data_IF_273900835037
#
_entry.id   IF_273900835037
#
_cell.length_a   1.000
_cell.length_b   1.000
_cell.length_c   1.000
_cell.angle_alpha   90.00
_cell.angle_beta   90.00
_cell.angle_gamma   90.00
#
_symmetry.space_group_name_H-M   'P 1'
#
loop_
_entity.id
_entity.type
_entity.pdbx_description
1 polymer ?
#
# COMPACT_ATOMS: atom_id res chain seq x y z
N UNK A 1 3.43 -3.98 28.99
CA UNK A 1 2.98 -4.26 27.73
C UNK A 1 1.23 -3.57 27.87
N UNK A 2 1.15 -2.92 26.87
CA UNK A 2 -0.99 -2.63 27.14
C UNK A 2 -1.38 -3.42 25.88
N UNK A 3 -2.46 -3.80 25.91
CA UNK A 3 -3.27 -4.62 25.21
C UNK A 3 -4.72 -4.02 24.54
N UNK A 4 -5.40 -4.50 23.56
CA UNK A 4 -4.36 -4.72 22.24
C UNK A 4 -2.76 -4.55 21.60
N UNK A 5 -2.23 -5.13 21.39
CA UNK A 5 -1.21 -4.97 21.17
C UNK A 5 -1.59 -5.10 19.14
N UNK A 6 -1.03 -3.32 18.76
CA UNK A 6 -1.24 -2.84 17.10
C UNK A 6 -0.09 -3.72 16.50
N UNK A 7 -1.04 -4.54 15.58
CA UNK A 7 0.08 -5.18 14.66
C UNK A 7 -0.86 -4.94 13.13
N UNK A 8 -1.50 -3.73 12.86
CA UNK A 8 -1.88 -3.25 11.28
C UNK A 8 -1.65 -2.37 11.12
N UNK A 9 -0.37 -2.00 10.72
CA UNK A 9 -0.01 -0.69 10.13
C UNK A 9 0.07 -0.38 9.08
N UNK A 10 0.03 -1.91 7.99
CA UNK A 10 -0.68 -1.75 6.66
C UNK A 10 -2.03 -0.69 6.80
N UNK A 11 -2.99 -1.07 7.48
CA UNK A 11 -4.65 -0.55 7.83
C UNK A 11 -4.23 0.69 7.64
N UNK A 12 -3.38 1.60 8.63
CA UNK A 12 -3.02 2.61 8.93
C UNK A 12 -2.09 2.88 10.42
N UNK A 13 -1.66 4.44 10.38
CA UNK A 13 -0.06 4.22 11.49
C UNK A 13 -1.07 5.46 12.40
N UNK A 14 -0.69 5.12 13.60
CA UNK A 14 -1.58 6.37 14.60
C UNK A 14 -0.36 7.43 14.13
N UNK A 15 -1.16 8.39 13.92
CA UNK A 15 0.09 10.30 13.99
C UNK A 15 1.03 9.85 15.17
N UNK A 16 2.36 10.17 14.57
CA UNK A 16 3.70 10.61 15.44
C UNK A 16 2.89 11.69 16.17
N UNK A 17 3.47 11.92 17.33
CA UNK A 17 3.17 13.09 18.32
C UNK A 17 4.33 14.38 18.08
N UNK A 18 5.32 14.66 17.21
CA UNK A 18 5.64 15.38 16.57
C UNK A 18 4.73 15.77 15.46
N UNK A 19 4.22 15.30 14.94
CA UNK A 19 3.34 15.30 13.28
C UNK A 19 1.91 16.31 14.05
N UNK A 20 1.68 15.88 15.15
CA UNK A 20 0.58 16.20 15.70
C UNK A 20 0.60 17.51 16.21
N UNK A 21 1.56 17.77 16.86
CA UNK A 21 2.02 19.23 17.86
C UNK A 21 2.22 20.12 16.11
N UNK A 22 2.91 19.62 15.47
CA UNK A 22 3.53 20.48 14.35
C UNK A 22 1.86 20.66 13.48
N UNK A 23 1.27 20.42 13.35
CA UNK A 23 0.02 20.22 12.60
C UNK A 23 -1.36 21.07 13.27
N UNK A 24 -0.84 20.86 14.86
CA UNK A 24 -1.64 22.12 15.72
C UNK A 24 -1.27 23.55 15.36
N UNK A 25 -0.25 24.13 14.95
CA UNK A 25 0.36 25.01 15.18
C UNK A 25 -0.64 25.73 13.54
N UNK A 26 -0.95 25.10 12.83
CA UNK A 26 -2.00 25.33 11.71
C UNK A 26 -3.16 25.42 11.73
N UNK A 27 -3.97 25.53 13.09
CA UNK A 27 -5.39 25.15 13.06
C UNK A 27 -5.97 26.71 13.78
N UNK A 28 -5.78 26.82 14.35
CA UNK A 28 -6.26 27.99 15.34
C UNK A 28 -5.53 29.74 15.18
N UNK A 29 -6.52 30.58 16.00
CA UNK A 29 -6.03 32.12 15.55
C UNK A 29 -4.54 32.47 16.25
N UNK A 30 -4.61 31.68 17.54
CA UNK A 30 -2.79 31.77 17.73
C UNK A 30 -1.97 31.19 16.75
N UNK A 31 -2.28 30.44 15.99
CA UNK A 31 -1.03 29.82 14.74
C UNK A 31 -1.50 29.99 13.59
N UNK A 32 -0.87 29.43 12.51
CA UNK A 32 -0.78 29.98 11.19
C UNK A 32 -1.72 29.47 10.29
N UNK A 33 -3.23 30.42 10.37
CA UNK A 33 -4.88 29.23 9.51
C UNK A 33 -5.36 29.97 8.53
N UNK A 34 -4.24 31.04 7.64
CA UNK A 34 -4.28 31.51 6.46
C UNK A 34 -4.75 30.88 4.89
N UNK A 35 -5.64 31.02 4.15
CA UNK A 35 -5.73 30.39 2.63
C UNK A 35 -4.51 30.74 1.86
N UNK A 36 -3.91 29.90 1.30
CA UNK A 36 -2.31 29.85 0.91
C UNK A 36 -2.62 30.57 -0.63
N UNK A 37 -3.89 30.33 -0.80
CA UNK A 37 -4.06 31.35 -1.93
C UNK A 37 -4.49 32.79 -1.91
N UNK A 38 -5.08 33.21 -0.82
CA UNK A 38 -4.96 34.60 -0.67
C UNK A 38 -3.29 35.51 -0.38
N UNK A 39 -2.84 35.89 -1.39
CA UNK A 39 -1.61 36.61 -1.98
C UNK A 39 -1.80 37.82 -1.75
N UNK A 40 -2.71 38.80 -0.57
CA UNK A 40 -2.77 40.02 -0.67
C UNK A 40 -2.23 40.42 0.76
N UNK A 41 -2.26 39.48 1.80
CA UNK A 41 -1.87 39.74 3.42
C UNK A 41 -1.23 38.39 3.91
N UNK A 42 -0.78 39.03 4.77
CA UNK A 42 0.35 37.98 5.46
C UNK A 42 0.28 36.75 5.89
N UNK A 43 -1.26 36.28 6.09
CA UNK A 43 -1.84 35.06 6.75
C UNK A 43 -1.60 34.25 5.65
N UNK A 44 -2.40 34.99 3.89
CA UNK A 44 -1.95 33.56 2.97
C UNK A 44 -0.34 33.40 2.61
N UNK A 45 0.09 34.39 2.98
CA UNK A 45 1.86 33.87 2.64
C UNK A 45 2.65 32.78 3.63
N UNK A 46 2.28 33.13 4.76
CA UNK A 46 2.40 32.03 5.90
C UNK A 46 2.06 30.84 5.71
N UNK A 47 1.00 30.89 4.93
CA UNK A 47 0.10 29.28 4.80
C UNK A 47 0.77 29.24 3.75
N UNK A 48 1.29 29.50 2.63
CA UNK A 48 1.81 29.64 1.42
C UNK A 48 3.55 28.24 1.27
N UNK A 49 3.94 29.34 2.53
CA UNK A 49 5.43 29.25 2.91
C UNK A 49 5.17 27.56 3.58
N UNK A 50 4.60 27.37 4.28
CA UNK A 50 4.37 26.32 4.62
C UNK A 50 3.47 24.76 4.18
N UNK A 51 3.04 24.93 3.09
CA UNK A 51 2.61 24.39 2.31
C UNK A 51 3.86 23.98 1.24
N UNK A 52 4.57 25.06 0.73
CA UNK A 52 5.91 24.66 -0.15
C UNK A 52 7.17 24.18 0.43
N UNK A 53 7.18 24.45 1.89
CA UNK A 53 7.89 23.25 2.95
C UNK A 53 7.85 22.15 2.60
N UNK A 54 6.77 21.51 2.95
CA UNK A 54 5.74 20.28 3.36
C UNK A 54 6.21 19.76 1.76
N UNK A 55 6.20 20.45 0.71
CA UNK A 55 6.22 19.82 -0.59
C UNK A 55 7.79 19.18 -0.65
N UNK A 56 8.64 20.27 -0.33
CA UNK A 56 9.84 20.07 -0.48
C UNK A 56 9.92 18.88 0.56
N UNK A 57 9.74 18.60 1.54
CA UNK A 57 9.50 17.64 2.77
C UNK A 57 9.84 16.33 1.49
N UNK A 58 8.22 16.14 1.38
CA UNK A 58 8.10 15.36 0.43
C UNK A 58 9.24 14.83 -0.90
N UNK A 59 9.29 15.77 -1.57
CA UNK A 59 10.44 15.74 -2.80
C UNK A 59 11.26 15.18 -2.10
N UNK A 60 11.88 15.45 -1.12
CA UNK A 60 13.29 15.38 -0.63
C UNK A 60 13.19 13.94 -0.13
N UNK A 61 12.36 12.91 0.31
CA UNK A 61 12.07 11.76 1.14
C UNK A 61 12.64 10.60 -0.41
N UNK A 62 11.58 11.40 -1.35
CA UNK A 62 11.29 10.40 -2.88
C UNK A 62 12.99 10.69 -4.19
N UNK A 63 13.48 11.51 -4.21
CA UNK A 63 14.18 11.84 -4.34
C UNK A 63 14.11 12.75 -6.14
N UNK A 64 12.60 13.34 -5.49
CA UNK A 64 12.29 14.39 -6.87
C UNK A 64 12.13 15.81 -6.35
N UNK A 65 11.82 16.52 -7.66
CA UNK A 65 11.68 17.67 -7.46
C UNK A 65 10.13 18.56 -6.98
N UNK A 66 10.06 19.24 -5.98
CA UNK A 66 8.97 19.44 -5.26
C UNK A 66 7.82 20.23 -6.29
N UNK A 67 8.20 20.88 -7.68
CA UNK A 67 7.28 21.33 -8.37
C UNK A 67 6.64 20.49 -8.92
N UNK A 68 7.03 18.78 -8.88
CA UNK A 68 6.76 17.38 -9.31
C UNK A 68 5.64 16.92 -8.14
N UNK A 69 5.29 17.58 -7.32
CA UNK A 69 4.66 17.13 -6.36
C UNK A 69 3.37 17.83 -6.31
N UNK A 70 1.88 16.90 -6.45
CA UNK A 70 0.76 17.21 -6.08
C UNK A 70 -0.16 16.84 -4.96
N UNK A 71 -0.67 17.58 -4.15
CA UNK A 71 -1.68 17.58 -2.87
C UNK A 71 -3.47 16.79 -3.58
N UNK A 72 -3.58 15.43 -2.92
CA UNK A 72 -4.97 15.28 -3.10
C UNK A 72 -4.95 14.49 -1.23
N UNK A 73 -6.39 13.94 -1.96
CA UNK A 73 -6.76 13.44 -0.53
C UNK A 73 -6.51 12.55 0.04
N UNK A 74 -5.24 11.59 -0.75
CA UNK A 74 -5.08 10.25 -0.27
C UNK A 74 -4.50 9.71 -0.99
N UNK A 75 -3.96 8.06 -1.47
CA UNK A 75 -3.87 7.37 -2.41
C UNK A 75 -4.72 6.98 -2.91
N UNK A 76 -5.69 6.79 -2.77
CA UNK A 76 -6.93 6.46 -3.84
C UNK A 76 -7.29 7.94 -4.63
N UNK A 77 -7.24 8.71 -4.58
CA UNK A 77 -7.56 9.92 -5.05
C UNK A 77 -6.49 10.05 -6.29
N UNK A 78 -5.15 10.22 -5.80
CA UNK A 78 -3.69 10.11 -6.29
C UNK A 78 -3.58 8.97 -7.39
N UNK A 79 -4.36 7.80 -7.01
CA UNK A 79 -4.38 6.67 -8.34
C UNK A 79 -5.47 7.06 -9.11
N UNK A 80 -6.58 7.65 -8.83
CA UNK A 80 -7.81 8.20 -10.01
C UNK A 80 -6.98 8.67 -10.56
N UNK A 81 -6.41 10.27 -10.36
CA UNK A 81 -5.88 11.14 -11.12
C UNK A 81 -4.88 10.62 -11.76
N UNK A 82 -4.29 9.85 -11.39
CA UNK A 82 -2.93 9.39 -12.27
C UNK A 82 -3.13 8.57 -13.58
N UNK A 83 -4.12 7.58 -13.05
CA UNK A 83 -4.70 6.37 -13.87
C UNK A 83 -5.74 6.74 -15.41
N UNK A 84 -6.57 7.60 -14.92
CA UNK A 84 -7.88 8.31 -15.48
C UNK A 84 -7.02 9.50 -16.15
N UNK A 85 -6.35 10.38 -15.52
CA UNK A 85 -5.72 11.77 -15.97
C UNK A 85 -5.20 11.28 -16.61
N UNK A 86 -4.11 10.25 -17.01
CA UNK A 86 -3.14 10.10 -17.90
C UNK A 86 -4.29 8.99 -18.99
N UNK A 87 -5.11 8.66 -18.58
CA UNK A 87 -5.43 7.55 -20.17
C UNK A 87 -6.59 8.76 -20.76
N UNK A 88 -7.13 9.88 -20.39
CA UNK A 88 -7.81 10.27 -20.87
C UNK A 88 -7.01 11.58 -22.08
N UNK A 89 -5.94 12.12 -20.95
CA UNK A 89 -5.11 12.95 -21.85
C UNK A 89 -4.12 12.38 -23.02
N UNK A 90 -4.04 10.73 -22.97
CA UNK A 90 -3.64 9.88 -24.46
C UNK A 90 -4.09 9.59 -24.86
N UNK A 91 -5.09 9.40 -24.77
CA UNK A 91 -6.45 7.90 -25.71
C UNK A 91 -6.17 8.24 -27.20
N UNK A 92 -5.92 9.47 -27.62
CA UNK A 92 -5.41 9.69 -29.26
C UNK A 92 -4.33 9.12 -29.25
N UNK A 93 -3.42 8.46 -28.45
CA UNK A 93 -2.39 7.91 -28.76
C UNK A 93 -2.55 6.15 -28.74
N UNK A 94 -3.25 6.03 -27.50
CA UNK A 94 -4.02 4.38 -27.75
C UNK A 94 -4.80 3.95 -26.36
N UNK A 95 -5.10 3.23 -26.36
CA UNK A 95 -6.36 2.96 -25.49
C UNK A 95 -5.82 1.43 -24.46
N UNK A 96 -4.94 0.89 -24.25
CA UNK A 96 -4.76 -0.05 -23.91
C UNK A 96 -3.89 -0.23 -22.53
N UNK A 97 -4.33 -0.49 -21.60
CA UNK A 97 -3.64 -0.54 -20.47
C UNK A 97 -2.99 -1.57 -19.39
N UNK A 98 -1.88 -1.58 -18.47
CA UNK A 98 -1.62 -2.68 -18.20
C UNK A 98 -1.55 -2.63 -16.73
N UNK A 99 -1.63 -3.96 -15.93
CA UNK A 99 -1.57 -3.45 -14.64
C UNK A 99 -2.13 -4.92 -14.03
N UNK A 100 -1.86 -5.42 -12.64
CA UNK A 100 -1.70 -6.41 -12.23
C UNK A 100 -2.84 -6.86 -11.18
N UNK A 101 -3.42 -8.34 -11.24
CA UNK A 101 -4.86 -8.76 -10.47
C UNK A 101 -4.31 -8.33 -8.96
N UNK A 102 -3.16 -8.62 -8.32
CA UNK A 102 -2.91 -8.11 -7.05
C UNK A 102 -3.11 -6.33 -6.67
N UNK A 103 -3.32 -5.90 -7.64
CA UNK A 103 -3.32 -4.44 -7.06
C UNK A 103 -4.44 -4.14 -6.18
N UNK A 104 -4.30 -2.89 -5.64
CA UNK A 104 -5.48 -1.94 -4.68
C UNK A 104 -6.76 -1.99 -5.53
N UNK A 105 -7.88 -1.81 -4.82
CA UNK A 105 -8.88 -1.99 -5.65
C UNK A 105 -8.88 -0.30 -6.00
N UNK A 106 -8.43 0.58 -5.73
CA UNK A 106 -8.42 2.03 -6.08
C UNK A 106 -7.73 2.00 -7.87
N UNK A 107 -6.91 0.96 -8.08
CA UNK A 107 -6.28 0.86 -9.34
C UNK A 107 -7.23 -0.03 -9.92
N UNK A 108 -7.75 -1.12 -9.71
CA UNK A 108 -8.40 -2.43 -10.32
C UNK A 108 -9.94 -1.68 -10.38
N UNK A 109 -10.51 -1.06 -10.00
CA UNK A 109 -11.75 -0.18 -9.86
C UNK A 109 -11.62 0.85 -10.61
N UNK A 110 -10.77 1.61 -10.76
CA UNK A 110 -10.15 2.72 -11.48
C UNK A 110 -10.25 2.20 -12.68
N UNK A 111 -9.48 0.96 -13.39
CA UNK A 111 -9.20 0.29 -14.38
C UNK A 111 -10.52 -0.15 -14.93
N UNK A 112 -11.16 -0.91 -14.39
CA UNK A 112 -12.53 -1.48 -14.59
C UNK A 112 -13.54 -0.21 -15.37
N UNK A 113 -13.31 1.10 -14.56
CA UNK A 113 -14.05 2.62 -14.75
C UNK A 113 -14.04 2.60 -16.10
N UNK A 114 -12.89 2.97 -16.66
CA UNK A 114 -11.80 3.18 -17.90
C UNK A 114 -12.11 1.57 -19.03
N UNK A 115 -12.67 0.45 -18.66
CA UNK A 115 -12.88 -0.37 -19.69
C UNK A 115 -14.28 -0.35 -20.31
N UNK A 116 -15.39 0.24 -19.18
CA UNK A 116 -16.73 0.97 -19.30
C UNK A 116 -16.60 2.09 -20.29
N UNK A 117 -15.56 3.12 -20.24
CA UNK A 117 -15.04 4.51 -21.22
C UNK A 117 -14.57 3.56 -22.33
N UNK A 118 -14.13 2.72 -22.86
CA UNK A 118 -13.61 1.74 -24.16
C UNK A 118 -12.54 1.70 -24.01
N UNK A 119 -11.78 2.02 -22.66
CA UNK A 119 -10.15 1.37 -22.92
C UNK A 119 -9.79 -0.02 -22.64
N UNK A 120 -9.22 -0.68 -23.04
CA UNK A 120 -8.58 -2.05 -23.11
C UNK A 120 -7.67 -2.30 -22.16
N UNK A 121 -7.69 -2.97 -21.13
CA UNK A 121 -7.34 -3.58 -19.82
C UNK A 121 -6.46 -4.96 -19.88
N UNK A 122 -5.33 -5.23 -19.84
CA UNK A 122 -4.52 -6.27 -19.14
C UNK A 122 -4.33 -6.57 -18.16
N UNK A 123 -5.09 -6.96 -17.13
CA UNK A 123 -4.83 -7.85 -16.08
C UNK A 123 -3.62 -9.09 -15.67
N UNK A 124 -2.32 -8.82 -15.70
CA UNK A 124 -1.18 -9.85 -15.47
C UNK A 124 -1.57 -10.52 -13.79
N UNK A 125 -1.53 -11.77 -14.49
CA UNK A 125 -0.99 -13.15 -13.25
C UNK A 125 -0.01 -12.82 -12.06
N UNK A 126 0.44 -12.54 -11.21
CA UNK A 126 1.68 -13.01 -10.46
C UNK A 126 2.03 -14.58 -10.49
N UNK A 127 3.54 -14.80 -10.02
CA UNK A 127 3.97 -15.49 -9.62
C UNK A 127 3.56 -16.17 -8.33
N UNK A 128 3.66 -17.48 -7.99
CA UNK A 128 2.81 -17.60 -7.22
C UNK A 128 3.58 -17.42 -5.47
N UNK A 129 5.05 -16.89 -5.72
CA UNK A 129 5.52 -15.76 -4.89
C UNK A 129 4.83 -14.02 -4.93
N UNK A 130 4.37 -13.90 -5.63
CA UNK A 130 3.59 -12.90 -6.07
C UNK A 130 4.51 -11.88 -6.72
N UNK A 131 5.12 -11.88 -7.23
CA UNK A 131 6.65 -11.08 -8.13
C UNK A 131 5.53 -11.30 -9.53
N UNK A 132 5.64 -10.35 -10.06
CA UNK A 132 5.57 -10.10 -11.87
C UNK A 132 6.55 -10.40 -12.53
N UNK A 133 6.19 -11.63 -13.35
CA UNK A 133 7.21 -11.93 -14.60
C UNK A 133 7.90 -11.18 -15.80
N UNK A 134 8.94 -10.59 -15.71
CA UNK A 134 9.50 -9.25 -16.56
C UNK A 134 9.13 -10.08 -18.11
N UNK A 135 8.87 -11.11 -18.63
CA UNK A 135 8.77 -11.64 -19.95
C UNK A 135 7.34 -11.45 -20.18
N UNK A 136 6.58 -11.97 -19.28
CA UNK A 136 5.15 -11.89 -19.30
C UNK A 136 4.66 -9.98 -19.50
N UNK A 137 5.38 -9.25 -18.63
CA UNK A 137 4.76 -8.00 -18.37
C UNK A 137 5.03 -7.58 -19.86
N UNK A 138 6.88 -7.69 -20.43
CA UNK A 138 7.38 -7.41 -22.09
C UNK A 138 6.41 -7.89 -22.95
N UNK A 139 5.92 -8.94 -22.99
CA UNK A 139 4.66 -9.35 -23.94
C UNK A 139 3.49 -9.19 -24.01
N UNK A 140 3.27 -8.67 -22.88
CA UNK A 140 1.83 -7.60 -22.72
C UNK A 140 1.80 -6.26 -23.13
N UNK A 141 2.86 -5.47 -23.52
CA UNK A 141 3.71 -4.26 -24.23
C UNK A 141 2.74 -4.38 -25.53
N UNK A 142 2.14 -3.47 -25.75
CA UNK A 142 1.51 -3.50 -27.21
C UNK A 142 1.93 -1.65 -27.99
N UNK A 143 1.87 -1.76 -29.29
CA UNK A 143 2.39 -0.04 -29.48
C UNK A 143 1.38 0.83 -29.08
N UNK A 144 0.19 0.34 -28.63
CA UNK A 144 -1.05 0.98 -27.98
C UNK A 144 -1.17 1.01 -27.15
N UNK A 145 -0.32 0.27 -26.16
CA UNK A 145 -0.42 0.74 -24.87
C UNK A 145 0.47 1.79 -24.02
N UNK A 146 -0.60 2.49 -23.28
CA UNK A 146 0.06 4.24 -23.22
C UNK A 146 0.19 4.25 -21.64
N UNK A 147 -0.50 3.27 -20.59
CA UNK A 147 0.01 3.57 -19.40
C UNK A 147 0.16 1.98 -18.84
N UNK A 148 1.06 1.62 -18.12
CA UNK A 148 1.45 0.69 -17.15
C UNK A 148 1.11 0.94 -15.21
N UNK A 149 0.38 0.90 -14.79
CA UNK A 149 0.20 0.62 -13.30
C UNK A 149 0.22 -0.68 -12.64
N UNK A 150 1.72 -0.50 -11.80
CA UNK A 150 2.13 -1.78 -11.07
C UNK A 150 2.51 -1.02 -9.35
N UNK A 151 1.96 -1.51 -8.51
CA UNK A 151 2.01 -1.13 -7.13
C UNK A 151 4.14 -1.62 -6.58
N UNK A 152 3.61 -0.95 -5.69
CA UNK A 152 5.98 -0.87 -5.39
C UNK A 152 5.74 -2.11 -4.32
N UNK A 153 5.05 -1.69 -3.31
CA UNK A 153 4.95 -2.90 -2.45
C UNK A 153 3.31 -3.41 -2.39
N UNK A 154 2.99 -4.55 -2.39
CA UNK A 154 1.78 -5.35 -1.79
C UNK A 154 1.59 -5.05 -0.32
N UNK A 155 0.12 -4.66 -0.29
CA UNK A 155 -0.32 -4.31 0.63
C UNK A 155 -0.81 -5.42 2.18
N UNK A 156 -0.95 -6.44 1.19
CA UNK A 156 -1.63 -7.79 1.69
C UNK A 156 -0.30 -8.65 2.67
N UNK A 157 0.43 -8.88 0.90
CA UNK A 157 1.67 -9.75 1.40
C UNK A 157 3.02 -9.22 1.19
N UNK A 158 3.32 -7.93 1.58
CA UNK A 158 4.51 -7.21 1.27
C UNK A 158 5.38 -7.10 0.82
N UNK A 159 5.16 -7.92 -0.25
CA UNK A 159 6.04 -8.18 -1.70
C UNK A 159 6.52 -6.74 -2.39
N UNK A 160 7.75 -7.33 -3.07
CA UNK A 160 8.53 -5.82 -3.69
C UNK A 160 8.58 -5.93 -5.26
N UNK A 161 7.81 -5.09 -5.83
CA UNK A 161 8.22 -5.77 -7.37
C UNK A 161 9.29 -4.46 -7.50
N UNK A 162 10.24 -5.47 -8.75
CA UNK A 162 11.22 -4.31 -9.62
C UNK A 162 10.58 -3.35 -10.14
N UNK A 163 10.15 -1.65 -10.13
CA UNK A 163 9.99 -1.01 -10.79
C UNK A 163 10.93 -0.33 -11.40
N UNK A 164 11.80 -0.80 -11.37
CA UNK A 164 13.41 -0.16 -12.30
C UNK A 164 13.18 -0.66 -13.89
N UNK A 165 13.12 -2.27 -13.73
CA UNK A 165 13.00 -3.07 -14.49
C UNK A 165 11.78 -2.90 -15.70
N UNK A 166 11.10 -2.84 -14.52
CA UNK A 166 8.78 -2.60 -15.22
C UNK A 166 9.21 -1.29 -15.71
N UNK A 167 10.23 -0.45 -15.02
CA UNK A 167 9.87 0.84 -15.57
C UNK A 167 10.54 1.31 -16.75
N UNK A 168 12.11 0.55 -17.38
CA UNK A 168 13.04 0.27 -18.19
C UNK A 168 12.21 -0.11 -19.41
N UNK A 169 11.21 -1.24 -19.33
CA UNK A 169 10.45 -1.55 -20.26
C UNK A 169 9.26 -1.16 -20.70
N UNK A 170 8.62 0.21 -19.40
CA UNK A 170 7.59 0.87 -20.10
C UNK A 170 7.86 1.89 -21.05
N UNK A 171 9.46 2.60 -20.46
CA UNK A 171 10.33 3.37 -21.50
C UNK A 171 10.52 3.44 -22.36
N UNK A 172 11.15 2.00 -23.10
CA UNK A 172 11.57 1.45 -23.98
C UNK A 172 10.35 1.35 -25.11
N UNK A 173 9.32 1.21 -24.46
CA UNK A 173 7.84 1.20 -25.25
C UNK A 173 7.12 2.52 -25.58
N UNK A 174 7.69 3.41 -24.78
CA UNK A 174 7.21 4.85 -24.67
C UNK A 174 5.51 5.12 -24.31
N UNK A 175 5.61 3.98 -22.85
CA UNK A 175 4.29 3.63 -22.17
C UNK A 175 4.80 4.67 -20.95
N UNK A 176 3.51 5.17 -19.86
CA UNK A 176 3.65 5.58 -18.93
C UNK A 176 3.72 4.95 -17.51
N UNK A 177 4.48 5.09 -17.00
CA UNK A 177 4.70 3.99 -15.93
C UNK A 177 4.15 5.02 -14.82
N UNK A 178 2.90 4.18 -14.31
CA UNK A 178 2.56 4.72 -13.16
C UNK A 178 2.55 3.61 -11.76
N UNK A 179 3.36 4.52 -10.42
CA UNK A 179 3.53 3.17 -8.97
C UNK A 179 2.40 3.63 -7.73
N UNK A 180 2.09 2.25 -7.75
CA UNK A 180 0.97 3.07 -6.49
C UNK A 180 2.44 2.84 -5.20
N UNK A 181 2.74 3.63 -4.51
CA UNK A 181 4.03 3.51 -3.60
C UNK A 181 2.99 3.54 -2.26
N UNK A 182 1.93 3.82 -1.76
CA UNK A 182 1.28 3.75 -0.21
C UNK A 182 1.77 3.12 0.22
N UNK A 183 2.48 1.86 -0.03
CA UNK A 183 3.00 0.80 1.02
C UNK A 183 4.42 1.09 1.45
N UNK A 184 5.25 1.67 0.31
CA UNK A 184 6.83 1.26 0.12
C UNK A 184 7.56 2.93 0.68
N UNK A 185 6.74 3.77 0.46
CA UNK A 185 7.30 5.10 0.88
C UNK A 185 7.61 5.05 2.62
N UNK A 186 9.03 5.66 2.46
CA UNK A 186 9.79 5.78 4.09
C UNK A 186 9.82 4.12 4.54
N UNK A 187 9.52 3.36 3.80
CA UNK A 187 9.69 1.72 4.37
C UNK A 187 10.42 0.96 3.08
N UNK A 188 10.86 1.71 1.81
CA UNK A 188 11.66 1.11 0.82
C UNK A 188 12.44 2.35 0.61
N UNK A 189 13.70 2.22 -0.11
CA UNK A 189 14.27 3.92 -0.08
C UNK A 189 13.85 3.44 -1.87
N UNK A 190 13.76 5.12 -2.19
CA UNK A 190 13.08 5.67 -3.60
C UNK A 190 13.83 6.68 -3.94
N UNK A 191 14.54 6.76 -5.21
CA UNK A 191 14.85 7.96 -5.66
C UNK A 191 14.33 8.33 -7.04
N UNK A 192 13.45 8.95 -7.23
CA UNK A 192 12.62 9.18 -8.32
C UNK A 192 13.92 10.05 -9.54
N UNK A 193 14.74 10.65 -9.14
CA UNK A 193 15.86 11.07 -10.27
C UNK A 193 16.20 9.82 -10.89
N UNK A 194 16.22 8.83 -10.40
CA UNK A 194 17.17 7.73 -11.09
C UNK A 194 15.77 7.03 -11.52
N UNK A 195 15.01 6.38 -11.17
CA UNK A 195 13.92 5.44 -11.34
C UNK A 195 13.06 6.10 -12.46
N UNK A 196 12.90 5.23 -13.20
CA UNK A 196 12.13 5.19 -14.51
C UNK A 196 10.44 5.15 -14.40
N UNK A 197 9.88 6.15 -13.32
CA UNK A 197 8.66 6.13 -13.05
C UNK A 197 8.15 7.92 -13.19
N UNK A 198 7.15 7.68 -14.02
CA UNK A 198 6.55 8.72 -14.65
C UNK A 198 5.25 9.19 -13.88
N UNK A 199 4.71 8.69 -12.79
CA UNK A 199 3.96 8.91 -11.99
C UNK A 199 4.05 7.81 -10.65
N UNK A 200 3.89 8.57 -9.49
CA UNK A 200 3.44 7.85 -8.14
C UNK A 200 2.64 8.03 -7.54
N UNK A 201 1.88 7.47 -6.82
CA UNK A 201 0.78 7.43 -5.63
C UNK A 201 1.14 7.47 -4.16
N UNK A 202 1.23 8.44 -3.30
CA UNK A 202 1.40 8.51 -2.17
C UNK A 202 0.33 9.17 -0.83
N UNK A 203 0.54 7.63 -0.02
CA UNK A 203 -0.30 8.30 1.36
C UNK A 203 0.30 8.71 2.14
N UNK A 204 -0.06 9.79 2.92
CA UNK A 204 0.35 9.79 4.38
C UNK A 204 0.18 9.54 5.71
N UNK A 205 -1.58 8.85 5.70
CA UNK A 205 -1.13 7.74 7.47
C UNK A 205 -0.81 6.75 6.86
N UNK A 206 -0.20 6.38 6.02
CA UNK A 206 0.67 4.93 5.98
C UNK A 206 2.21 4.96 6.63
N UNK A 207 2.76 6.01 6.77
CA UNK A 207 3.53 7.02 7.56
C UNK A 207 3.62 8.08 8.70
N UNK A 208 2.61 7.71 9.56
CA UNK A 208 2.60 8.07 10.57
C UNK A 208 2.02 9.58 10.78
N UNK A 209 1.50 10.29 9.28
CA UNK A 209 0.91 11.52 9.55
C UNK A 209 -0.60 11.04 9.39
N UNK A 210 -1.44 12.48 9.18
CA UNK A 210 -2.41 12.67 9.53
C UNK A 210 -3.51 11.61 8.14
N UNK A 211 -4.26 11.18 8.38
CA UNK A 211 -5.63 10.76 7.28
C UNK A 211 -6.46 12.14 6.46
N UNK A 212 -6.60 11.62 5.43
CA UNK A 212 -7.47 12.47 4.73
C UNK A 212 -6.37 13.36 3.70
N UNK A 213 -5.04 13.45 3.53
CA UNK A 213 -4.28 13.81 2.36
C UNK A 213 -3.25 12.80 2.18
N UNK A 214 -2.70 12.89 0.43
CA UNK A 214 -2.08 12.11 -0.36
C UNK A 214 -1.27 13.16 -1.25
N UNK A 215 -0.80 12.42 -2.24
CA UNK A 215 0.83 13.02 -3.02
C UNK A 215 0.36 12.02 -4.02
N UNK A 216 0.53 12.93 -5.44
CA UNK A 216 0.70 12.22 -6.43
C UNK A 216 2.00 13.21 -7.06
N UNK A 217 3.16 12.34 -7.26
CA UNK A 217 4.44 12.72 -8.23
C UNK A 217 4.06 13.00 -9.80
N UNK A 218 4.33 14.04 -10.22
CA UNK A 218 3.80 13.78 -11.68
C UNK A 218 5.42 14.22 -12.45
N UNK A 219 5.93 13.29 -13.09
CA UNK A 219 7.32 13.51 -13.75
C UNK A 219 7.19 14.63 -14.76
N UNK A 220 8.20 16.02 -14.62
CA UNK A 220 8.48 17.06 -15.64
C UNK A 220 9.51 17.09 -16.63
N UNK A 221 10.41 16.10 -16.51
CA UNK A 221 11.35 15.69 -17.64
C UNK A 221 11.43 14.31 -17.92
N UNK A 222 11.23 14.09 -18.58
CA UNK A 222 10.14 14.43 -19.70
C UNK A 222 8.71 14.73 -18.97
N UNK A 223 7.70 15.95 -19.93
CA UNK A 223 6.70 16.39 -19.28
C UNK A 223 5.54 15.05 -19.30
N UNK A 224 4.96 14.92 -18.12
CA UNK A 224 4.09 14.03 -18.06
C UNK A 224 2.62 15.16 -18.00
N UNK A 225 1.86 14.77 -18.08
CA UNK A 225 0.23 15.54 -18.60
C UNK A 225 -0.36 14.70 -18.26
N UNK A 226 -1.68 15.21 -17.17
CA UNK A 226 -2.79 15.04 -16.62
C UNK A 226 -3.93 15.84 -17.03
N UNK A 227 -5.06 14.92 -17.29
CA UNK A 227 -6.50 15.58 -17.50
C UNK A 227 -7.20 15.83 -16.05
N UNK A 228 -7.74 16.94 -15.72
CA UNK A 228 -7.84 16.64 -14.23
C UNK A 228 -9.05 16.31 -13.64
N UNK A 229 -9.31 15.65 -12.92
CA UNK A 229 -10.84 14.84 -12.43
C UNK A 229 -11.56 15.80 -11.41
N UNK A 230 -10.91 16.66 -10.65
CA UNK A 230 -11.58 17.80 -9.54
C UNK A 230 -11.43 18.92 -10.73
N UNK A 231 -12.39 19.74 -11.21
CA UNK A 231 -12.55 20.67 -11.38
C UNK A 231 -12.80 22.03 -10.60
N UNK A 232 -12.14 23.42 -10.60
CA UNK A 232 -12.74 24.15 -9.65
C UNK A 232 -11.27 25.37 -9.98
N UNK A 233 -10.85 26.17 -8.78
CA UNK A 233 -10.08 27.17 -8.79
C UNK A 233 -9.02 27.05 -9.16
N UNK A 234 -8.35 26.04 -9.87
CA UNK A 234 -7.19 25.77 -10.64
C UNK A 234 -5.83 25.69 -9.65
N UNK A 235 -5.89 25.20 -8.52
CA UNK A 235 -4.69 24.65 -7.42
C UNK A 235 -4.11 23.65 -8.04
N UNK A 236 -3.10 23.15 -7.02
CA UNK A 236 -1.69 22.34 -7.78
C UNK A 236 -1.84 22.31 -9.08
N UNK A 237 -2.09 23.73 -10.21
CA UNK A 237 -1.07 23.80 -11.39
C UNK A 237 -2.36 23.06 -12.09
N UNK A 238 -3.47 23.65 -11.77
CA UNK A 238 -5.10 23.00 -12.28
C UNK A 238 -4.75 21.26 -12.47
N UNK A 239 -4.04 20.54 -12.15
CA UNK A 239 -4.49 19.48 -11.96
C UNK A 239 -5.09 18.83 -10.75
N UNK A 240 -5.44 19.61 -9.75
CA UNK A 240 -6.18 19.26 -8.46
C UNK A 240 -6.67 20.71 -7.85
N UNK A 241 -8.14 20.68 -8.09
CA UNK A 241 -8.44 21.86 -7.58
C UNK A 241 -9.13 21.60 -6.25
N UNK A 242 -9.35 22.64 -5.42
CA UNK A 242 -9.53 22.62 -3.89
C UNK A 242 -8.82 23.73 -2.99
N UNK A 243 -9.72 24.06 -1.85
CA UNK A 243 -8.46 24.78 -0.86
C UNK A 243 -7.37 23.76 -0.55
N UNK A 244 -6.29 23.88 -0.21
CA UNK A 244 -5.12 23.19 0.19
C UNK A 244 -5.56 23.08 1.48
N UNK A 245 -5.40 21.52 2.35
CA UNK A 245 -5.40 21.80 3.75
C UNK A 245 -4.18 21.76 4.43
N UNK A 246 -3.73 23.31 4.63
CA UNK A 246 -2.42 23.46 5.43
C UNK A 246 -2.06 22.65 6.25
N UNK A 247 -2.77 22.40 7.52
CA UNK A 247 -2.28 21.95 8.62
C UNK A 247 -2.08 19.98 8.17
N UNK A 248 -3.35 19.52 7.63
CA UNK A 248 -2.84 18.15 7.22
C UNK A 248 -1.63 18.05 5.71
N UNK A 249 -1.54 19.06 5.28
CA UNK A 249 -0.09 19.40 4.41
C UNK A 249 0.92 19.14 4.94
N UNK A 250 0.94 20.06 6.20
CA UNK A 250 2.10 20.34 7.41
C UNK A 250 2.79 18.64 7.51
N UNK A 251 1.23 18.42 8.65
CA UNK A 251 1.32 16.87 8.95
C UNK A 251 1.73 15.52 8.18
N UNK A 252 1.48 15.49 6.87
CA UNK A 252 2.07 14.59 5.79
C UNK A 252 4.20 14.83 5.64
N UNK A 253 3.90 16.34 5.31
CA UNK A 253 5.61 16.90 5.28
C UNK A 253 6.51 16.42 6.39
N UNK A 254 5.93 16.71 7.73
CA UNK A 254 6.54 16.28 8.84
C UNK A 254 6.99 14.64 9.39
N UNK A 255 6.08 13.90 8.55
CA UNK A 255 5.81 12.84 8.66
C UNK A 255 6.84 12.26 7.85
N UNK A 256 6.96 12.80 6.56
CA UNK A 256 8.07 12.44 5.76
C UNK A 256 9.04 12.89 6.01
N UNK A 257 9.66 14.01 6.39
CA UNK A 257 11.19 14.78 6.92
C UNK A 257 11.67 13.44 8.55
N UNK A 258 10.17 13.56 8.94
CA UNK A 258 11.03 12.06 10.35
C UNK A 258 11.25 10.85 9.62
N UNK A 259 10.71 10.43 8.87
CA UNK A 259 10.89 9.23 7.47
C UNK A 259 12.12 9.50 6.77
N UNK A 260 12.14 10.31 6.61
CA UNK A 260 13.80 10.68 5.87
C UNK A 260 15.00 10.68 6.90
N UNK A 261 14.63 11.04 7.86
CA UNK A 261 15.96 10.99 8.70
C UNK A 261 15.91 10.01 10.07
N UNK A 262 15.07 9.03 9.73
CA UNK A 262 15.24 8.07 11.22
C UNK A 262 14.84 6.48 10.16
N UNK A 263 14.65 6.38 9.15
CA UNK A 263 14.14 4.65 8.12
C UNK A 263 15.91 4.16 8.30
N UNK A 264 16.65 5.02 8.19
CA UNK A 264 17.80 3.89 8.18
C UNK A 264 18.41 3.35 9.46
N UNK A 265 17.60 3.73 10.38
CA UNK A 265 17.55 3.14 11.93
C UNK A 265 16.34 2.31 12.07
N UNK A 266 15.02 2.65 11.65
CA UNK A 266 14.30 2.46 12.25
C UNK A 266 14.03 1.12 11.12
N UNK A 267 14.03 0.99 9.70
CA UNK A 267 14.08 -0.47 8.85
C UNK A 267 14.57 -1.54 9.42
N UNK A 268 15.48 -2.11 9.68
CA UNK A 268 16.49 -3.05 10.61
C UNK A 268 15.86 -3.66 11.27
N UNK A 269 15.50 -2.08 12.75
CA UNK A 269 15.18 -2.41 13.86
C UNK A 269 13.53 -3.38 13.57
N UNK A 270 12.43 -3.00 12.71
CA UNK A 270 11.11 -3.38 12.54
C UNK A 270 11.80 -4.77 11.70
N UNK A 271 12.20 -4.84 10.56
CA UNK A 271 12.39 -6.13 10.53
C UNK A 271 13.66 -7.74 11.38
N UNK A 272 14.09 -6.74 11.91
CA UNK A 272 14.69 -8.09 13.27
C UNK A 272 13.47 -8.46 14.13
N UNK A 273 12.41 -7.47 14.09
CA UNK A 273 11.13 -7.48 15.02
C UNK A 273 10.64 -8.87 14.28
N UNK A 274 9.97 -8.42 12.59
CA UNK A 274 9.49 -9.30 11.86
C UNK A 274 9.64 -10.64 11.55
N UNK A 275 11.19 -10.96 11.69
CA UNK A 275 12.14 -12.01 12.16
C UNK A 275 12.06 -12.43 12.66
N UNK A 276 12.01 -12.07 13.76
CA UNK A 276 11.68 -12.95 15.19
C UNK A 276 10.25 -13.19 15.21
N UNK A 277 9.03 -12.73 14.85
CA UNK A 277 7.86 -13.29 14.44
C UNK A 277 7.91 -14.63 13.74
N UNK A 278 8.34 -14.66 12.53
CA UNK A 278 8.37 -15.33 11.41
C UNK A 278 9.09 -16.52 12.11
N UNK A 279 10.10 -16.42 12.91
CA UNK A 279 10.80 -17.43 13.93
C UNK A 279 10.20 -18.62 14.43
N UNK A 280 9.40 -17.66 15.17
CA UNK A 280 8.22 -18.25 16.54
C UNK A 280 7.20 -18.58 16.03
N UNK A 281 6.88 -18.93 14.43
CA UNK A 281 6.22 -19.16 13.93
C UNK A 281 5.69 -20.23 13.04
N UNK A 282 6.85 -20.11 12.74
CA UNK A 282 7.53 -21.13 11.00
C UNK A 282 7.56 -22.60 11.35
N UNK A 283 7.76 -22.94 12.47
CA UNK A 283 7.55 -23.94 13.36
C UNK A 283 6.53 -24.96 13.39
N UNK A 284 5.34 -23.93 13.27
CA UNK A 284 3.85 -24.53 12.93
C UNK A 284 3.51 -25.14 12.30
N UNK A 285 3.51 -26.57 12.35
CA UNK A 285 2.95 -27.66 11.67
C UNK A 285 2.28 -26.86 10.26
N UNK A 286 1.95 -27.56 8.83
CA UNK A 286 1.01 -26.89 7.86
C UNK A 286 0.91 -25.26 8.01
N UNK A 287 1.88 -24.78 8.18
CA UNK A 287 1.96 -23.05 8.02
C UNK A 287 2.56 -22.85 6.59
N UNK A 288 2.29 -21.92 6.07
CA UNK A 288 2.30 -21.36 4.90
C UNK A 288 2.65 -19.81 4.48
N UNK A 289 4.07 -19.35 4.24
CA UNK A 289 4.00 -18.17 4.26
C UNK A 289 3.13 -17.89 2.71
N UNK A 290 2.84 -16.54 2.71
CA UNK A 290 1.89 -15.71 1.65
C UNK A 290 2.78 -15.24 0.64
N UNK A 291 3.62 -15.12 -0.19
CA UNK A 291 4.15 -14.43 -1.06
C UNK A 291 5.93 -14.23 -0.42
N UNK A 292 6.75 -13.95 -1.34
CA UNK A 292 8.38 -14.16 -1.36
C UNK A 292 8.68 -13.62 -0.41
N UNK A 293 10.09 -14.35 0.59
CA UNK A 293 10.38 -13.85 2.03
C UNK A 293 11.53 -12.88 1.61
N UNK A 294 11.80 -13.22 0.40
CA UNK A 294 13.51 -12.61 -0.05
C UNK A 294 13.33 -10.98 -0.39
N UNK A 295 11.84 -10.75 -1.21
CA UNK A 295 11.43 -9.70 -1.82
C UNK A 295 10.06 -9.07 -1.00
N UNK A 296 10.07 -9.03 0.26
CA UNK A 296 9.83 -8.33 1.41
C UNK A 296 9.64 -7.39 1.66
N UNK A 297 8.77 -5.90 1.74
CA UNK A 297 9.18 -5.36 2.87
C UNK A 297 9.28 -5.43 4.30
N UNK A 298 10.20 -4.42 5.32
CA UNK A 298 10.38 -4.94 6.32
C UNK A 298 9.02 -5.12 7.61
N UNK A 299 8.46 -4.61 7.54
CA UNK A 299 7.35 -4.49 8.33
C UNK A 299 5.95 -5.41 8.33
N UNK A 300 6.23 -6.03 7.10
CA UNK A 300 5.06 -7.32 6.67
C UNK A 300 5.41 -8.96 6.62
N UNK A 301 4.41 -9.64 7.44
CA UNK A 301 4.39 -10.69 7.37
C UNK A 301 2.95 -11.68 7.67
N UNK A 302 2.85 -12.05 6.11
CA UNK A 302 1.56 -12.79 6.12
C UNK A 302 1.84 -14.36 5.66
N UNK A 303 0.94 -14.96 6.78
CA UNK A 303 1.23 -16.64 7.17
C UNK A 303 -0.54 -17.09 6.81
N UNK A 304 -0.71 -18.31 6.25
CA UNK A 304 -1.82 -19.59 6.29
C UNK A 304 -1.68 -20.52 7.31
N UNK A 305 -2.61 -20.52 7.95
CA UNK A 305 -2.41 -21.58 9.13
C UNK A 305 -3.53 -22.64 8.61
N UNK A 306 -3.13 -23.59 8.15
CA UNK A 306 -3.78 -24.82 7.25
C UNK A 306 -4.97 -25.41 8.45
N UNK A 307 -6.11 -26.34 8.31
CA UNK A 307 -6.82 -26.73 8.86
C UNK A 307 -7.13 -25.62 10.16
N UNK A 308 -7.56 -24.41 10.35
CA UNK A 308 -7.77 -23.16 11.07
C UNK A 308 -8.84 -22.58 10.52
N UNK A 309 -10.02 -22.83 11.03
CA UNK A 309 -11.14 -21.54 10.39
C UNK A 309 -10.57 -20.58 10.56
N UNK A 310 -11.15 -19.66 9.96
CA UNK A 310 -10.17 -18.26 9.94
C UNK A 310 -11.38 -16.75 10.74
N UNK A 311 -12.39 -17.20 10.71
CA UNK A 311 -13.45 -16.58 11.78
C UNK A 311 -12.85 -16.71 13.16
N UNK A 312 -13.44 -18.03 13.67
CA UNK A 312 -12.13 -18.53 14.70
C UNK A 312 -11.11 -18.26 15.25
N UNK A 313 -10.34 -18.11 14.50
CA UNK A 313 -9.22 -17.83 14.33
C UNK A 313 -8.74 -16.08 14.93
N UNK A 314 -9.82 -15.66 14.38
CA UNK A 314 -9.38 -14.09 14.52
C UNK A 314 -10.05 -13.62 16.01
N UNK A 315 -10.91 -15.23 15.95
CA UNK A 315 -11.95 -14.17 17.67
C UNK A 315 -11.04 -15.22 18.90
N UNK A 316 -10.23 -15.94 18.46
CA UNK A 316 -9.02 -16.24 19.38
C UNK A 316 -7.79 -14.71 19.71
N UNK A 317 -8.04 -14.10 18.82
CA UNK A 317 -7.04 -13.29 19.03
C UNK A 317 -7.20 -12.26 19.34
N UNK A 318 -8.40 -11.62 19.98
CA UNK A 318 -8.97 -10.18 20.82
C UNK A 318 -7.38 -9.53 21.01
N UNK A 319 -6.29 -10.28 21.60
CA UNK A 319 -5.46 -8.93 22.52
C UNK A 319 -4.76 -8.94 21.39
N UNK A 320 -4.76 -8.83 20.32
CA UNK A 320 -3.39 -8.35 19.18
C UNK A 320 -4.89 -8.16 18.10
N UNK A 321 -4.56 -6.76 17.47
CA UNK A 321 -4.78 -6.05 16.58
C UNK A 321 -4.09 -6.75 14.84
N UNK A 322 -4.75 -7.33 14.53
CA UNK A 322 -4.37 -8.23 12.83
C UNK A 322 -5.65 -7.74 11.82
N UNK A 323 -5.16 -8.27 10.66
CA UNK A 323 -5.78 -8.69 9.46
C UNK A 323 -6.09 -9.69 9.15
N UNK A 324 -7.54 -10.34 8.63
CA UNK A 324 -7.43 -11.48 8.23
C UNK A 324 -7.48 -10.83 6.21
N UNK A 325 -6.73 -12.72 5.49
CA UNK A 325 -6.87 -12.04 4.09
C UNK A 325 -8.16 -11.68 3.59
N UNK A 326 -8.88 -11.63 4.25
CA UNK A 326 -10.31 -10.99 3.42
C UNK A 326 -10.80 -9.61 4.45
N UNK A 327 -9.82 -9.11 4.32
CA UNK A 327 -10.00 -7.59 5.43
C UNK A 327 -10.40 -6.11 4.38
N UNK A 328 -9.91 -6.84 3.15
CA UNK A 328 -10.41 -5.11 2.73
C UNK A 328 -11.66 -4.75 2.26
N UNK A 329 -13.05 -6.18 2.44
CA UNK A 329 -14.00 -5.61 2.66
C UNK A 329 -14.61 -6.26 3.72
N UNK A 330 -15.18 -5.34 5.07
CA UNK A 330 -15.70 -6.06 6.75
C UNK A 330 -17.36 -6.51 6.02
N UNK A 331 -17.51 -6.82 4.62
CA UNK A 331 -18.93 -7.09 4.36
C UNK A 331 -19.34 -8.49 3.46
N UNK A 332 -18.30 -8.78 3.25
CA UNK A 332 -17.95 -10.29 2.28
C UNK A 332 -17.10 -11.37 2.88
N UNK A 333 -17.80 -12.31 2.70
CA UNK A 333 -17.08 -13.48 3.74
C UNK A 333 -16.34 -14.30 2.20
N UNK A 334 -15.79 -13.68 1.56
CA UNK A 334 -14.91 -13.75 0.28
C UNK A 334 -13.52 -13.70 0.34
N UNK A 335 -12.30 -15.14 0.21
CA UNK A 335 -11.24 -14.76 0.58
C UNK A 335 -10.91 -13.91 -0.53
N UNK A 336 -9.82 -13.65 -0.23
CA UNK A 336 -8.39 -12.69 -0.39
C UNK A 336 -8.21 -12.87 -1.89
N UNK A 337 -8.72 -11.64 -2.76
CA UNK A 337 -8.21 -11.75 -4.47
C UNK A 337 -6.77 -11.97 -4.45
N UNK A 338 -6.45 -11.54 -3.77
CA UNK A 338 -4.52 -11.50 -3.60
C UNK A 338 -4.30 -12.78 -3.59
N UNK A 339 -4.57 -12.88 -2.57
CA UNK A 339 -3.89 -14.76 -2.15
C UNK A 339 -4.42 -16.29 -3.14
N UNK A 340 -5.56 -15.57 -4.09
CA UNK A 340 -6.25 -16.00 -5.13
C UNK A 340 -5.35 -16.12 -6.44
N UNK A 341 -4.83 -14.72 -6.44
CA UNK A 341 -3.96 -14.58 -7.24
C UNK A 341 -2.77 -15.13 -7.18
N UNK A 342 -2.20 -15.61 -6.08
CA UNK A 342 -1.10 -16.46 -5.87
C UNK A 342 -1.04 -17.79 -5.93
N UNK A 343 -2.70 -18.46 -6.25
CA UNK A 343 -2.65 -19.56 -6.46
C UNK A 343 -2.86 -19.96 -5.40
N UNK A 344 -3.34 -19.50 -3.93
CA UNK A 344 -3.88 -20.25 -2.88
C UNK A 344 -5.09 -20.13 -2.82
N UNK A 345 -5.56 -21.60 -2.49
CA UNK A 345 -6.92 -22.35 -2.25
C UNK A 345 -8.06 -21.37 -1.28
N UNK A 346 -9.11 -21.77 -1.08
CA UNK A 346 -9.89 -20.64 -0.38
C UNK A 346 -9.96 -20.89 1.46
N UNK A 347 -9.21 -22.06 1.18
CA UNK A 347 -9.55 -22.62 2.92
C UNK A 347 -7.47 -21.75 3.54
N UNK A 348 -7.04 -21.66 2.62
CA UNK A 348 -5.97 -21.30 2.79
C UNK A 348 -5.44 -19.87 3.11
N UNK A 349 -6.37 -18.73 2.09
CA UNK A 349 -6.51 -17.58 2.12
C UNK A 349 -7.40 -17.33 3.39
N UNK A 350 -8.75 -18.17 3.87
CA UNK A 350 -9.34 -17.64 5.02
C UNK A 350 -8.64 -17.79 5.67
N UNK A 351 -7.77 -18.60 6.15
CA UNK A 351 -7.03 -18.66 7.72
C UNK A 351 -5.98 -17.94 7.27
N UNK A 352 -5.37 -17.07 6.83
CA UNK A 352 -4.29 -16.11 6.67
C UNK A 352 -4.54 -14.66 7.65
N UNK A 353 -3.26 -14.59 8.16
CA UNK A 353 -3.40 -13.37 9.25
C UNK A 353 -1.99 -12.39 8.61
N UNK A 354 -2.42 -11.18 8.62
CA UNK A 354 -1.58 -10.12 7.87
C UNK A 354 -1.33 -9.85 9.11
N UNK A 355 0.20 -9.77 9.70
CA UNK A 355 0.94 -9.43 10.63
C UNK A 355 1.60 -8.14 9.95
N UNK A 356 1.20 -6.67 10.52
CA UNK A 356 2.08 -5.53 10.53
C UNK A 356 2.63 -4.56 11.27
N UNK A 357 4.09 -4.49 11.84
CA UNK A 357 4.71 -4.07 12.40
C UNK A 357 4.81 -2.83 12.11
N UNK A 358 5.39 -1.93 13.46
CA UNK A 358 5.73 -0.46 12.87
C UNK A 358 6.53 0.06 14.18
N UNK A 359 6.62 1.78 14.15
CA UNK A 359 7.75 2.58 15.09
C UNK A 359 7.69 2.25 16.42
N UNK A 360 6.58 1.97 17.12
CA UNK A 360 5.89 1.90 18.30
C UNK A 360 5.79 0.00 18.57
N UNK A 361 6.05 -0.84 18.07
CA UNK A 361 6.01 -2.53 18.06
C UNK A 361 7.45 -3.13 18.82
N UNK A 362 7.12 -3.56 20.25
CA UNK A 362 8.53 -3.51 20.99
C UNK A 362 8.58 -4.97 21.07
N UNK A 363 9.85 -5.50 21.64
CA UNK A 363 10.26 -7.01 21.47
C UNK A 363 8.76 -7.66 22.43
N UNK A 364 8.51 -7.58 23.25
CA UNK A 364 7.54 -8.17 24.14
C UNK A 364 6.28 -8.42 23.78
N UNK A 365 6.01 -7.32 22.79
CA UNK A 365 4.46 -7.61 22.46
C UNK A 365 4.72 -8.50 21.25
N UNK A 366 6.09 -9.00 19.95
CA UNK A 366 6.14 -10.22 19.84
C UNK A 366 6.02 -11.22 20.22
N UNK A 367 6.99 -11.18 21.33
CA UNK A 367 6.55 -12.58 22.09
C UNK A 367 5.64 -13.14 22.54
N UNK A 368 4.79 -11.83 23.19
CA UNK A 368 3.38 -12.25 23.65
C UNK A 368 2.73 -12.84 22.25
N UNK A 369 2.49 -12.20 21.23
CA UNK A 369 1.76 -12.38 19.96
C UNK A 369 2.33 -13.61 19.48
N UNK A 370 3.83 -14.04 19.30
CA UNK A 370 4.41 -16.00 19.04
C UNK A 370 2.90 -16.73 20.22
N UNK A 371 3.28 -16.15 21.51
CA UNK A 371 2.83 -17.40 22.31
C UNK A 371 1.29 -17.12 22.19
N UNK A 372 0.26 -16.80 22.20
CA UNK A 372 -0.61 -16.18 21.40
C UNK A 372 -1.58 -17.00 20.52
N UNK A 373 -0.51 -16.63 19.14
CA UNK A 373 -0.61 -17.42 18.06
C UNK A 373 -0.03 -19.21 17.94
N UNK A 374 0.52 -19.55 18.56
CA UNK A 374 1.04 -21.05 19.44
C UNK A 374 -0.46 -21.73 19.98
N UNK A 375 -0.64 -20.61 20.64
CA UNK A 375 -2.09 -21.66 21.63
C UNK A 375 -3.08 -21.66 21.10
N UNK A 376 -3.68 -20.64 20.18
CA UNK A 376 -4.88 -19.99 19.46
C UNK A 376 -4.56 -21.38 18.13
N UNK A 377 -3.66 -21.62 17.33
CA UNK A 377 -3.83 -22.78 16.48
C UNK A 377 -3.85 -23.62 17.13
N UNK A 378 -3.23 -24.53 18.22
CA UNK A 378 -3.33 -25.90 18.63
C UNK A 378 -4.39 -26.35 19.26
N UNK A 379 -5.27 -25.18 19.89
CA UNK A 379 -6.52 -24.99 20.26
C UNK A 379 -7.64 -25.31 19.30
N UNK A 380 -7.46 -24.48 18.17
CA UNK A 380 -8.15 -24.57 17.15
C UNK A 380 -8.09 -25.97 16.31
N UNK A 381 -7.05 -26.28 16.20
CA UNK A 381 -6.70 -27.68 15.74
C UNK A 381 -7.38 -28.75 16.06
N UNK A 382 -7.18 -28.36 17.96
CA UNK A 382 -7.96 -29.53 18.57
C UNK A 382 -9.18 -29.90 18.22
N UNK A 383 -10.01 -29.00 18.25
CA UNK A 383 -11.30 -29.09 17.82
C UNK A 383 -11.85 -29.55 15.88
N UNK A 384 -11.01 -29.56 15.32
CA UNK A 384 -11.00 -29.73 13.60
C UNK A 384 -11.19 -30.71 13.54
N UNK A 385 -11.75 -31.28 12.85
CA UNK A 385 -12.14 -32.90 12.10
C UNK A 385 -10.73 -33.25 10.80
N UNK A 386 -10.85 -31.75 10.41
CA UNK A 386 -9.95 -31.93 9.39
C UNK A 386 -8.17 -31.76 9.60
N UNK A 387 -7.90 -31.83 10.71
CA UNK A 387 -6.77 -31.22 11.46
C UNK A 387 -6.49 -33.32 11.66
N UNK A 388 -7.68 -34.09 12.78
CA UNK A 388 -7.53 -35.04 12.47
C UNK A 388 -7.88 -36.19 11.77
N UNK A 389 -8.68 -35.98 10.81
CA UNK A 389 -7.90 -36.76 9.29
C UNK A 389 -6.45 -36.37 8.51
N UNK A 390 -6.40 -35.10 8.59
CA UNK A 390 -4.72 -35.17 8.07
C UNK A 390 -3.36 -35.72 8.92
N UNK A 391 -3.70 -35.82 10.59
CA UNK A 391 -3.10 -36.53 11.17
C UNK A 391 -3.28 -38.23 10.95
N UNK A 392 -4.35 -38.60 10.45
CA UNK A 392 -4.45 -39.94 10.15
C UNK A 392 -4.12 -40.36 8.89
N UNK A 393 -3.50 -39.39 8.27
CA UNK A 393 -3.02 -39.67 6.73
C UNK A 393 -4.12 -40.00 5.90
N UNK A 394 -5.07 -39.30 5.98
CA UNK A 394 -6.32 -39.53 4.72
C UNK A 394 -6.35 -38.04 4.18
N UNK A 395 -5.76 -38.09 2.81
CA UNK A 395 -6.26 -37.46 1.96
C UNK A 395 -7.30 -36.98 1.35
N UNK A 396 -7.76 -35.21 1.89
CA UNK A 396 -8.75 -34.69 2.06
C UNK A 396 -8.93 -34.23 0.84
N UNK A 397 -8.21 -34.33 -0.43
CA UNK A 397 -8.74 -34.10 -1.66
C UNK A 397 -9.30 -34.92 -2.37
N UNK A 398 -9.57 -36.35 -2.14
CA UNK A 398 -10.32 -37.66 -2.58
C UNK A 398 -11.67 -37.45 -2.00
N UNK A 399 -11.63 -36.77 -0.83
CA UNK A 399 -13.48 -36.74 -0.11
C UNK A 399 -14.37 -36.36 -0.78
N UNK A 400 -15.58 -36.68 -1.59
CA UNK A 400 -16.64 -35.98 -2.25
C UNK A 400 -17.37 -35.60 -1.15
N UNK A 401 -17.15 -34.64 -0.49
CA UNK A 401 -18.34 -33.34 0.04
C UNK A 401 -19.79 -33.53 -0.37
N UNK A 402 -20.60 -34.39 -0.29
CA UNK A 402 -21.71 -34.14 0.06
C UNK A 402 -22.39 -33.00 0.62
N UNK A 403 -22.59 -31.85 -0.30
CA UNK A 403 -23.71 -30.72 -0.39
C UNK A 403 -25.03 -31.20 0.83
N UNK A 404 -24.95 -30.71 1.91
CA UNK A 404 -26.43 -31.38 2.84
C UNK A 404 -27.23 -29.23 2.94
#
# INVERSE_FOLDING_TARGET
MKLPIYLDYAATCPVDERVAKKMMEYLTIDGVFGNPASRSHKFGWQAEEAVDIARNQLADLIGADSREIVFTSGATESDNLAIKGAAHFYQTKGKHIITCKTEHKAVLDTCRQLEREGFEVTYLEPESDGLIDLEKFKAALRPDTILASIMHVNNEIGVIQDIQAIGELCRANKTIFHVDATQSVGKVEINLAELPVDLMSMSSHKLYGPKGIGALYVRRKPRIRLEAIIHGGGHERGMRSGTLPVHQIVGMGEAYRIAKEEMATEIPRIKALRDRLYNGLKDIEETYVNGSMEHRVANNLNISFNYVEGESLMMALRDIAVSSGSACTSASLEPSYVLRALGRNDELAHSSIRFTLGRFTTEEEIDYTISLMKSAVEKLRALSPLWDMFKEGIDLNTIEWSAH
#
